data_IF_200768884239
#
_entry.id   IF_200768884239
#
_cell.length_a   1.000
_cell.length_b   1.000
_cell.length_c   1.000
_cell.angle_alpha   90.00
_cell.angle_beta   90.00
_cell.angle_gamma   90.00
#
_symmetry.space_group_name_H-M   'P 1'
#
loop_
_entity.id
_entity.type
_entity.pdbx_description
1 polymer ?
#
# COMPACT_ATOMS: atom_id res chain seq x y z
N UNK A 1 28.90 -44.39 35.12
CA UNK A 1 28.82 -46.16 34.44
C UNK A 1 28.97 -45.75 32.96
N UNK A 2 29.52 -46.85 32.22
CA UNK A 2 29.60 -46.76 30.83
C UNK A 2 28.59 -48.26 30.81
N UNK A 3 28.13 -47.72 29.33
CA UNK A 3 28.11 -48.86 28.38
C UNK A 3 27.02 -48.35 26.89
N UNK A 4 27.28 -47.51 25.86
CA UNK A 4 28.26 -47.99 24.78
C UNK A 4 27.49 -49.27 24.04
N UNK A 5 27.47 -48.75 22.67
CA UNK A 5 27.62 -49.82 21.81
C UNK A 5 27.38 -49.72 20.38
N UNK A 6 29.08 -48.61 20.11
CA UNK A 6 29.08 -48.71 18.79
C UNK A 6 29.07 -50.45 18.29
N UNK A 7 28.81 -49.87 16.19
CA UNK A 7 29.36 -51.53 15.75
C UNK A 7 29.74 -50.46 14.32
N UNK A 8 31.19 -50.99 14.37
CA UNK A 8 31.87 -51.19 13.02
C UNK A 8 32.21 -52.01 12.78
N UNK A 9 32.37 -52.45 11.18
CA UNK A 9 33.29 -53.70 10.66
C UNK A 9 32.78 -53.85 9.34
N UNK A 10 33.24 -53.53 8.25
CA UNK A 10 34.88 -53.23 7.59
C UNK A 10 34.60 -54.76 6.49
N UNK A 11 34.87 -54.48 5.23
CA UNK A 11 35.31 -55.32 4.23
C UNK A 11 35.45 -54.63 3.07
N UNK A 12 36.35 -54.01 2.17
CA UNK A 12 37.47 -54.53 1.69
C UNK A 12 36.84 -55.25 0.19
N UNK A 13 37.46 -54.94 -0.46
CA UNK A 13 38.60 -54.82 -1.33
C UNK A 13 38.20 -54.49 -2.34
N UNK A 14 39.28 -53.85 -4.15
CA UNK A 14 39.20 -53.75 -5.09
C UNK A 14 39.59 -53.84 -6.26
N UNK A 15 39.30 -53.74 -7.17
CA UNK A 15 39.45 -54.59 -8.93
C UNK A 15 39.85 -53.11 -9.57
N UNK A 16 41.23 -52.81 -9.40
CA UNK A 16 41.55 -51.80 -10.89
C UNK A 16 41.63 -52.78 -12.19
N UNK A 17 41.09 -51.88 -13.06
CA UNK A 17 42.34 -52.65 -14.41
C UNK A 17 41.46 -51.92 -15.84
N UNK A 18 41.89 -50.45 -15.89
CA UNK A 18 42.05 -50.22 -17.10
C UNK A 18 41.72 -49.58 -18.57
N UNK A 19 41.81 -49.27 -19.54
CA UNK A 19 41.05 -48.45 -20.23
C UNK A 19 40.56 -49.26 -21.74
N UNK A 20 39.35 -48.19 -22.64
CA UNK A 20 39.31 -48.63 -23.67
C UNK A 20 38.78 -47.55 -24.25
N UNK A 21 38.84 -46.13 -24.38
CA UNK A 21 38.57 -45.49 -25.67
C UNK A 21 38.59 -46.13 -27.06
N UNK A 22 37.96 -45.30 -28.45
CA UNK A 22 36.46 -44.81 -28.48
C UNK A 22 35.64 -45.21 -29.88
N UNK A 23 34.96 -45.59 -29.27
CA UNK A 23 33.67 -46.12 -30.69
C UNK A 23 33.14 -44.66 -31.19
N UNK A 24 33.66 -43.92 -32.40
CA UNK A 24 33.32 -43.55 -33.45
C UNK A 24 31.63 -43.42 -33.05
N UNK A 25 31.26 -41.69 -33.37
CA UNK A 25 30.38 -41.37 -33.05
C UNK A 25 29.67 -41.25 -34.84
N UNK A 26 28.66 -41.98 -35.35
CA UNK A 26 28.01 -41.87 -36.74
C UNK A 26 27.47 -40.50 -36.92
N UNK A 27 27.74 -39.92 -38.03
CA UNK A 27 27.61 -38.79 -38.68
C UNK A 27 26.22 -37.97 -38.31
N UNK A 28 26.04 -36.46 -38.36
CA UNK A 28 24.82 -35.96 -38.08
C UNK A 28 23.98 -35.68 -38.66
N UNK A 29 22.37 -36.34 -38.26
CA UNK A 29 21.13 -36.48 -39.17
C UNK A 29 20.93 -34.73 -40.20
N UNK A 30 20.90 -34.80 -40.78
CA UNK A 30 20.77 -33.65 -41.74
C UNK A 30 19.32 -32.96 -41.53
N UNK A 31 19.42 -31.42 -41.09
CA UNK A 31 18.42 -30.68 -40.28
C UNK A 31 17.41 -30.44 -41.79
N UNK A 32 16.14 -30.56 -41.02
CA UNK A 32 14.90 -30.49 -42.10
C UNK A 32 15.11 -28.92 -42.26
N UNK A 33 14.70 -28.73 -43.99
CA UNK A 33 14.96 -27.07 -43.78
C UNK A 33 13.72 -25.97 -43.03
N UNK A 34 14.16 -25.29 -42.50
CA UNK A 34 13.02 -24.62 -41.97
C UNK A 34 12.61 -23.69 -43.28
N UNK A 35 11.46 -23.79 -43.46
CA UNK A 35 10.45 -22.67 -44.41
C UNK A 35 10.71 -21.27 -43.71
N UNK A 36 11.00 -20.28 -43.92
CA UNK A 36 10.87 -18.94 -43.93
C UNK A 36 9.45 -18.96 -43.31
N UNK A 37 9.11 -18.61 -42.24
CA UNK A 37 8.34 -17.31 -41.15
C UNK A 37 8.16 -16.05 -42.18
N UNK A 38 6.87 -15.99 -42.67
CA UNK A 38 6.48 -14.58 -43.48
C UNK A 38 6.87 -13.77 -42.13
N UNK A 39 8.08 -12.63 -42.15
CA UNK A 39 8.28 -11.73 -41.32
C UNK A 39 6.85 -10.85 -41.86
N UNK A 40 5.87 -10.96 -40.73
CA UNK A 40 4.57 -10.26 -40.90
C UNK A 40 5.33 -8.75 -40.66
N UNK A 41 5.39 -8.07 -41.29
CA UNK A 41 5.68 -6.46 -40.98
C UNK A 41 4.43 -5.50 -40.51
N UNK A 42 4.32 -5.38 -39.28
CA UNK A 42 2.95 -5.06 -38.92
C UNK A 42 3.21 -3.17 -38.76
N UNK A 43 3.29 -3.19 -39.58
CA UNK A 43 2.77 -1.08 -40.32
C UNK A 43 1.68 -1.21 -39.13
N UNK A 44 2.49 -0.40 -38.16
CA UNK A 44 1.39 0.68 -36.76
C UNK A 44 1.45 1.88 -37.69
N UNK A 45 0.14 2.29 -38.00
CA UNK A 45 -0.97 3.13 -38.50
C UNK A 45 -0.35 4.48 -37.73
N UNK A 46 0.40 5.08 -37.73
CA UNK A 46 0.73 6.50 -36.82
C UNK A 46 -0.67 7.07 -36.32
N UNK A 47 -1.82 7.25 -37.22
CA UNK A 47 -3.00 7.47 -36.55
C UNK A 47 -3.46 6.93 -35.67
N UNK A 48 -3.65 5.05 -35.26
CA UNK A 48 -3.63 4.42 -34.25
C UNK A 48 -2.86 4.54 -32.76
N UNK A 49 -1.10 5.39 -32.95
CA UNK A 49 -0.54 4.84 -32.30
C UNK A 49 -1.06 6.59 -31.46
N UNK A 50 -1.50 7.64 -32.19
CA UNK A 50 -1.80 8.84 -31.75
C UNK A 50 -3.35 8.69 -30.91
N UNK A 51 -4.01 8.09 -31.68
CA UNK A 51 -5.02 7.89 -30.94
C UNK A 51 -5.50 7.00 -29.71
N UNK A 52 -4.70 6.15 -29.57
CA UNK A 52 -3.92 5.41 -28.68
C UNK A 52 -3.27 6.12 -27.31
N UNK A 53 -2.73 6.51 -27.44
CA UNK A 53 -1.50 7.91 -26.80
C UNK A 53 -2.97 8.65 -25.90
N UNK A 54 -3.65 9.92 -27.70
CA UNK A 54 -5.40 10.24 -26.49
C UNK A 54 -5.99 9.61 -25.51
N UNK A 55 -6.01 8.15 -26.12
CA UNK A 55 -7.27 7.30 -24.94
C UNK A 55 -6.18 7.29 -23.57
N UNK A 56 -4.90 6.78 -23.82
CA UNK A 56 -4.82 6.91 -22.56
C UNK A 56 -4.11 8.11 -21.73
N UNK A 57 -3.86 9.46 -21.93
CA UNK A 57 -3.47 10.96 -21.96
C UNK A 57 -5.13 10.83 -21.18
N UNK A 58 -6.42 11.16 -21.73
CA UNK A 58 -8.05 11.51 -21.02
C UNK A 58 -8.48 10.14 -19.80
N UNK A 59 -7.95 8.85 -20.22
CA UNK A 59 -7.96 7.98 -19.06
C UNK A 59 -7.20 8.33 -18.09
N UNK A 60 -5.73 8.88 -17.94
CA UNK A 60 -5.00 9.05 -17.06
C UNK A 60 -5.67 10.25 -15.84
N UNK A 61 -6.56 11.13 -16.81
CA UNK A 61 -6.48 12.79 -16.17
C UNK A 61 -7.74 12.49 -15.56
N UNK A 62 -8.65 11.42 -16.21
CA UNK A 62 -9.62 10.98 -15.62
C UNK A 62 -10.25 10.71 -13.83
N UNK A 63 -8.56 9.62 -14.40
CA UNK A 63 -8.34 9.01 -12.94
C UNK A 63 -7.90 10.07 -12.03
N UNK A 64 -7.15 11.22 -12.23
CA UNK A 64 -6.90 12.24 -11.64
C UNK A 64 -7.85 13.03 -10.64
N UNK A 65 -9.10 13.21 -11.72
CA UNK A 65 -9.83 13.96 -11.02
C UNK A 65 -10.56 12.71 -10.18
N UNK A 66 -11.18 11.48 -10.79
CA UNK A 66 -11.30 10.54 -9.36
C UNK A 66 -10.56 10.18 -8.08
N UNK A 67 -9.85 10.54 -8.03
CA UNK A 67 -8.52 10.38 -7.01
C UNK A 67 -8.87 11.67 -6.31
N UNK A 68 -8.51 12.88 -6.94
CA UNK A 68 -9.18 14.18 -5.56
C UNK A 68 -10.64 14.06 -5.50
N UNK A 69 -11.47 13.75 -5.83
CA UNK A 69 -12.89 13.39 -5.31
C UNK A 69 -12.58 13.07 -4.43
N UNK A 70 -12.17 11.68 -4.33
CA UNK A 70 -12.27 10.67 -3.33
C UNK A 70 -11.11 11.70 -2.18
N UNK A 71 -10.10 11.78 -2.51
CA UNK A 71 -9.30 12.46 -1.31
C UNK A 71 -10.58 14.13 -0.59
N UNK A 72 -10.96 14.49 -1.51
CA UNK A 72 -11.83 15.24 -0.75
C UNK A 72 -13.27 14.17 0.01
N UNK A 73 -13.44 13.38 0.04
CA UNK A 73 -14.26 12.81 0.17
C UNK A 73 -13.99 11.95 1.76
N UNK A 74 -12.67 11.62 1.76
CA UNK A 74 -12.23 11.29 2.57
C UNK A 74 -11.19 12.20 3.52
N UNK A 75 -10.97 13.74 3.46
CA UNK A 75 -11.04 14.87 4.05
C UNK A 75 -12.17 15.52 4.49
N UNK A 76 -13.25 14.81 4.17
CA UNK A 76 -14.91 15.52 4.47
C UNK A 76 -15.40 14.54 6.06
N UNK A 77 -14.99 12.89 5.38
CA UNK A 77 -15.02 11.67 6.22
C UNK A 77 -14.64 12.18 7.97
N UNK A 78 -12.95 12.53 7.43
CA UNK A 78 -12.15 12.63 8.42
C UNK A 78 -12.53 14.36 9.37
N UNK A 79 -13.29 15.22 9.15
CA UNK A 79 -13.21 16.10 9.59
C UNK A 79 -15.27 15.92 10.30
N UNK A 80 -15.93 15.04 9.84
CA UNK A 80 -16.76 14.41 10.13
C UNK A 80 -16.70 13.81 11.71
N UNK A 81 -15.32 12.88 11.55
CA UNK A 81 -15.18 11.52 12.76
C UNK A 81 -14.04 12.49 13.85
N UNK A 82 -14.44 14.20 13.86
CA UNK A 82 -13.68 14.77 14.12
C UNK A 82 -12.25 14.58 14.68
N UNK A 83 -11.38 14.28 13.23
CA UNK A 83 -10.22 14.44 13.08
C UNK A 83 -9.73 12.69 13.28
N UNK A 84 -10.11 12.24 13.39
CA UNK A 84 -9.29 10.80 13.64
C UNK A 84 -9.83 9.87 12.54
N UNK A 85 -9.63 9.02 11.90
CA UNK A 85 -9.97 8.09 10.84
C UNK A 85 -8.83 6.47 10.92
N UNK A 86 -9.84 5.61 10.96
CA UNK A 86 -8.69 4.31 10.58
C UNK A 86 -8.86 3.86 9.31
N UNK A 87 -8.64 2.59 8.68
CA UNK A 87 -8.69 2.04 7.39
C UNK A 87 -10.18 1.49 7.45
N UNK A 88 -10.71 0.68 8.52
CA UNK A 88 -12.34 0.26 8.78
C UNK A 88 -12.93 1.26 8.72
N UNK A 89 -13.04 2.81 8.79
CA UNK A 89 -13.82 3.75 8.41
C UNK A 89 -13.91 4.05 6.98
N UNK A 90 -12.88 4.15 6.04
CA UNK A 90 -12.75 4.50 4.66
C UNK A 90 -13.36 3.07 3.93
N UNK A 91 -13.07 1.48 4.83
CA UNK A 91 -13.62 0.42 4.04
C UNK A 91 -15.69 0.89 4.44
N UNK A 92 -15.71 1.00 5.36
CA UNK A 92 -17.40 0.93 5.62
C UNK A 92 -17.93 2.53 4.86
N UNK A 93 -17.36 3.73 5.35
CA UNK A 93 -18.10 5.13 4.55
C UNK A 93 -17.62 5.17 3.19
N UNK A 94 -16.59 5.01 2.44
CA UNK A 94 -16.09 5.02 1.18
C UNK A 94 -15.74 3.94 0.32
N UNK A 95 -16.04 2.90 0.84
CA UNK A 95 -16.62 1.58 0.48
C UNK A 95 -15.00 1.07 -0.74
N UNK A 96 -14.15 1.64 0.33
CA UNK A 96 -12.39 1.38 -0.12
C UNK A 96 -12.16 0.04 0.22
N UNK A 97 -11.23 -0.84 -0.45
CA UNK A 97 -10.87 -2.00 0.46
C UNK A 97 -9.72 -1.95 0.94
N UNK A 98 -9.94 -2.81 1.91
CA UNK A 98 -8.32 -2.56 2.96
C UNK A 98 -7.02 -2.00 3.08
N UNK A 99 -6.50 -2.86 1.70
CA UNK A 99 -5.45 -2.68 1.09
C UNK A 99 -5.16 -0.67 0.18
N UNK A 100 -6.59 -0.68 -0.14
CA UNK A 100 -6.47 0.51 -0.78
C UNK A 100 -6.50 1.74 -0.03
N UNK A 101 -7.56 1.50 1.34
CA UNK A 101 -7.52 2.63 2.37
C UNK A 101 -6.16 2.60 3.23
N UNK A 102 -5.37 1.36 3.57
CA UNK A 102 -4.09 1.64 3.98
C UNK A 102 -3.51 2.41 3.41
N UNK A 103 -3.72 1.92 1.82
CA UNK A 103 -2.22 2.86 1.02
C UNK A 103 -3.11 4.22 0.55
N UNK A 104 -3.62 4.90 0.83
CA UNK A 104 -4.06 5.97 1.17
C UNK A 104 -4.31 6.98 2.17
N UNK A 105 -3.89 6.63 3.39
CA UNK A 105 -4.06 7.21 5.08
C UNK A 105 -1.96 7.01 4.66
N UNK A 106 -1.41 5.98 4.55
CA UNK A 106 -0.07 5.81 4.38
C UNK A 106 0.25 7.18 2.89
N UNK A 107 -0.36 7.72 2.30
CA UNK A 107 0.09 8.26 1.09
C UNK A 107 -0.27 9.80 1.93
N UNK A 108 -1.63 10.07 2.73
CA UNK A 108 -1.81 11.40 3.33
C UNK A 108 -0.56 11.41 4.18
N UNK A 109 -0.11 10.62 5.24
CA UNK A 109 0.64 10.53 5.67
C UNK A 109 2.23 11.08 5.62
N UNK A 110 2.68 10.25 4.51
CA UNK A 110 3.39 10.81 3.51
C UNK A 110 3.93 12.34 2.95
N UNK A 111 2.31 13.00 2.86
CA UNK A 111 1.98 14.20 2.28
C UNK A 111 2.10 15.57 3.36
N UNK A 112 2.24 14.86 5.02
CA UNK A 112 2.07 15.72 6.48
C UNK A 112 0.47 16.22 6.46
N UNK A 113 -0.34 15.28 6.07
CA UNK A 113 -2.09 15.95 6.23
C UNK A 113 -2.44 15.40 7.57
N UNK A 114 -1.39 14.10 7.55
CA UNK A 114 -2.11 13.12 9.15
C UNK A 114 -1.09 12.67 9.62
N UNK A 115 -0.79 12.18 11.00
CA UNK A 115 -0.05 11.09 11.75
C UNK A 115 -0.36 10.20 12.51
N UNK A 116 0.29 9.22 12.85
CA UNK A 116 -0.10 7.94 13.03
C UNK A 116 -0.67 8.49 14.98
N UNK A 117 -1.19 8.17 15.39
CA UNK A 117 -1.47 8.39 16.86
C UNK A 117 -0.64 6.94 17.60
N UNK A 118 -0.87 5.71 17.56
CA UNK A 118 -0.38 4.55 17.88
C UNK A 118 0.08 3.35 16.52
N UNK A 119 1.42 3.22 16.86
CA UNK A 119 1.75 2.52 15.77
C UNK A 119 1.87 0.30 16.40
N UNK A 120 1.73 0.81 17.63
CA UNK A 120 1.85 -0.25 18.85
C UNK A 120 0.26 -1.11 18.21
N UNK A 121 -1.07 -0.56 18.05
CA UNK A 121 -2.16 -1.14 17.81
C UNK A 121 -2.43 -2.32 16.75
N UNK A 122 -2.92 -3.07 16.46
CA UNK A 122 -3.43 -3.88 15.28
C UNK A 122 -4.05 -2.80 14.15
N UNK A 123 -4.51 -1.87 14.65
CA UNK A 123 -5.47 -0.88 13.75
C UNK A 123 -4.99 0.25 14.32
N UNK A 124 -4.40 0.66 13.03
CA UNK A 124 -3.75 2.07 12.85
C UNK A 124 -4.90 2.96 13.21
N UNK A 125 -4.81 3.92 13.69
CA UNK A 125 -5.56 5.33 14.22
C UNK A 125 -4.64 6.12 13.32
N UNK A 126 -5.01 7.25 12.58
CA UNK A 126 -4.31 8.21 11.54
C UNK A 126 -5.28 9.52 12.09
N UNK A 127 -4.81 10.77 12.65
CA UNK A 127 -4.98 11.53 13.69
C UNK A 127 -4.82 13.15 12.18
N UNK A 128 -5.35 13.39 11.52
CA UNK A 128 -5.90 14.83 10.72
C UNK A 128 -5.83 16.19 11.97
N UNK A 129 -4.88 16.95 12.27
CA UNK A 129 -4.58 17.76 13.59
C UNK A 129 -5.18 18.66 12.81
N UNK A 130 -5.57 19.26 11.08
CA UNK A 130 -5.90 20.28 10.91
C UNK A 130 -7.13 20.62 10.87
N UNK A 131 -7.58 18.97 10.98
CA UNK A 131 -9.30 18.66 11.42
C UNK A 131 -9.90 18.80 12.29
N UNK A 132 -9.54 18.34 13.32
CA UNK A 132 -9.55 18.53 14.79
C UNK A 132 -10.53 19.87 15.04
N UNK A 133 -11.64 19.64 15.69
CA UNK A 133 -12.60 20.54 15.97
C UNK A 133 -12.19 21.47 17.00
N UNK A 134 -11.74 22.95 16.82
CA UNK A 134 -11.12 23.98 17.40
C UNK A 134 -11.71 24.10 19.06
N UNK A 135 -10.78 24.08 20.16
CA UNK A 135 -11.43 23.77 21.41
C UNK A 135 -11.99 25.36 21.83
N UNK A 136 -12.80 24.80 22.58
CA UNK A 136 -13.39 26.67 23.16
C UNK A 136 -12.87 26.53 24.50
N UNK A 137 -11.94 27.74 24.72
CA UNK A 137 -10.84 28.01 25.45
C UNK A 137 -11.72 29.46 26.18
N UNK A 138 -11.80 29.13 27.61
CA UNK A 138 -12.28 30.41 28.55
C UNK A 138 -11.21 31.38 28.21
N UNK A 139 -11.20 33.05 28.06
CA UNK A 139 -10.27 33.67 27.88
C UNK A 139 -9.98 34.65 28.92
N UNK A 140 -10.64 33.88 30.59
CA UNK A 140 -10.20 34.35 31.91
C UNK A 140 -9.52 33.16 32.24
N UNK A 141 -9.85 32.01 32.13
CA UNK A 141 -9.04 31.13 33.47
C UNK A 141 -8.29 30.04 32.33
N UNK A 142 -8.46 30.20 30.99
CA UNK A 142 -7.81 28.77 29.72
C UNK A 142 -8.19 27.35 30.19
N UNK A 143 -9.59 27.42 30.93
CA UNK A 143 -9.89 26.02 30.52
C UNK A 143 -10.45 26.17 29.52
N UNK A 144 -10.28 24.44 28.91
CA UNK A 144 -10.80 24.14 27.69
C UNK A 144 -11.64 23.23 27.55
N UNK A 145 -12.87 23.56 26.68
CA UNK A 145 -14.24 22.61 26.41
C UNK A 145 -14.14 22.27 24.95
N UNK A 146 -14.19 20.43 25.14
CA UNK A 146 -14.85 20.35 23.73
C UNK A 146 -16.13 20.71 22.79
N UNK A 147 -15.74 20.49 21.53
CA UNK A 147 -16.58 22.04 20.87
C UNK A 147 -18.29 21.08 21.43
N UNK A 148 -18.20 20.30 21.29
CA UNK A 148 -20.06 20.09 21.65
C UNK A 148 -20.40 20.04 22.96
N UNK A 149 -19.81 20.02 24.14
CA UNK A 149 -19.79 20.66 25.29
C UNK A 149 -19.54 21.41 26.02
N UNK A 150 -19.04 22.41 25.40
CA UNK A 150 -19.03 24.16 25.66
C UNK A 150 -20.28 24.49 26.43
N UNK A 151 -20.37 25.16 27.61
CA UNK A 151 -21.70 25.22 28.53
C UNK A 151 -21.86 26.96 27.88
N UNK A 152 -22.55 28.12 28.19
CA UNK A 152 -22.61 29.49 27.84
C UNK A 152 -21.88 29.69 28.64
N UNK A 153 -21.36 29.47 29.99
CA UNK A 153 -20.25 30.02 30.58
C UNK A 153 -19.64 28.87 31.32
N UNK A 154 -18.01 29.09 31.69
CA UNK A 154 -17.01 28.15 32.42
C UNK A 154 -17.19 28.05 33.33
N UNK A 155 -17.06 26.41 33.70
CA UNK A 155 -17.55 26.08 35.20
C UNK A 155 -16.59 26.22 36.25
N UNK A 156 -15.76 26.79 35.50
CA UNK A 156 -14.07 27.06 36.75
C UNK A 156 -14.41 28.47 37.35
N UNK A 157 -14.89 30.05 36.47
CA UNK A 157 -14.55 30.60 36.68
C UNK A 157 -16.26 31.46 36.27
N UNK A 158 -17.09 31.16 36.00
CA UNK A 158 -18.51 31.48 35.42
C UNK A 158 -18.60 32.67 34.16
N UNK A 159 -16.99 32.62 33.97
CA UNK A 159 -16.89 33.49 32.61
C UNK A 159 -17.70 33.06 31.27
N UNK A 160 -18.43 34.31 30.23
CA UNK A 160 -19.11 33.51 29.21
C UNK A 160 -17.59 32.82 28.09
N UNK A 161 -18.27 31.98 27.49
CA UNK A 161 -17.22 31.47 26.73
C UNK A 161 -17.60 31.90 25.59
N UNK A 162 -16.91 32.46 24.77
CA UNK A 162 -17.22 33.42 23.61
C UNK A 162 -16.54 31.74 22.27
N UNK A 163 -17.87 31.62 21.77
CA UNK A 163 -18.16 31.11 20.58
C UNK A 163 -17.65 31.74 19.16
N UNK A 164 -16.51 31.64 18.97
CA UNK A 164 -15.51 32.00 17.76
C UNK A 164 -16.18 31.64 16.87
N UNK A 165 -17.26 32.00 15.95
CA UNK A 165 -18.13 31.59 14.79
C UNK A 165 -17.28 31.60 13.93
#
# INVERSE_FOLDING_TARGET
MLRGFTITKEGLRPASSQPRQPDRAPAPAAQPAQKPVPSTTVRLDLGSVVDAVGFFLRQREQSRRWDQELNLDILGLAKLMGGVLSAPDLMVHVGLSRRAAVKRLTKFTGLGYCRILNENEPELLYLFEALLPEPHDCEYCGHRYRKDRAPAECNCCGAPISRRC
#
